data_IF_035106209879
#
_entry.id   IF_035106209879
#
_cell.length_a   1.000
_cell.length_b   1.000
_cell.length_c   1.000
_cell.angle_alpha   90.00
_cell.angle_beta   90.00
_cell.angle_gamma   90.00
#
_symmetry.space_group_name_H-M   'P 1'
#
loop_
_entity.id
_entity.type
_entity.pdbx_description
1 polymer ?
#
# COMPACT_ATOMS: atom_id res chain seq x y z
N UNK A 1 14.70 -10.35 7.02
CA UNK A 1 15.41 -8.89 7.32
C UNK A 1 14.55 -8.02 7.89
N UNK A 2 14.68 -7.14 9.16
CA UNK A 2 14.09 -6.39 9.94
C UNK A 2 14.29 -4.95 8.85
N UNK A 3 13.43 -4.17 8.65
CA UNK A 3 13.50 -2.74 8.08
C UNK A 3 14.20 -1.88 8.83
N UNK A 4 15.42 -1.35 8.31
CA UNK A 4 16.03 -0.59 9.19
C UNK A 4 17.53 -1.02 9.26
N UNK A 5 18.03 -2.25 9.45
CA UNK A 5 18.75 -2.81 9.52
C UNK A 5 20.66 -2.54 8.56
N UNK A 6 19.62 -2.44 7.43
CA UNK A 6 20.51 -1.87 5.99
C UNK A 6 20.19 -0.37 5.46
N UNK A 7 21.10 0.74 5.22
CA UNK A 7 20.56 1.51 4.45
C UNK A 7 20.45 1.36 2.77
N UNK A 8 19.22 1.42 2.49
CA UNK A 8 19.36 1.25 1.12
C UNK A 8 20.24 2.31 0.18
N UNK A 9 21.00 1.36 -0.55
CA UNK A 9 22.26 2.55 -1.09
C UNK A 9 21.49 3.13 -2.31
N UNK A 10 21.81 4.44 -2.29
CA UNK A 10 21.37 5.22 -3.05
C UNK A 10 21.91 5.46 -4.64
N UNK A 11 22.39 3.63 -4.95
CA UNK A 11 22.94 3.99 -6.26
C UNK A 11 21.75 4.37 -7.18
N UNK A 12 21.89 4.78 -8.08
CA UNK A 12 20.82 5.43 -9.34
C UNK A 12 20.49 4.73 -10.32
N UNK A 13 19.60 3.57 -9.85
CA UNK A 13 18.34 3.15 -10.25
C UNK A 13 17.41 3.84 -10.78
N UNK A 14 16.95 3.49 -11.92
CA UNK A 14 15.44 4.56 -12.32
C UNK A 14 14.72 4.51 -11.49
N UNK A 15 14.19 5.38 -12.12
CA UNK A 15 13.06 6.16 -11.27
C UNK A 15 12.00 5.17 -11.34
N UNK A 16 11.33 4.60 -9.71
CA UNK A 16 10.34 3.73 -10.04
C UNK A 16 8.68 4.72 -9.34
N UNK A 17 7.84 4.47 -10.29
CA UNK A 17 6.58 5.11 -9.50
C UNK A 17 5.49 4.07 -8.63
N UNK A 18 5.29 4.30 -7.79
CA UNK A 18 4.34 3.42 -6.89
C UNK A 18 2.93 4.25 -6.58
N UNK A 19 2.07 3.44 -6.52
CA UNK A 19 1.01 3.39 -6.19
C UNK A 19 0.43 2.71 -5.15
N UNK A 20 -0.04 3.27 -4.07
CA UNK A 20 -0.56 2.46 -2.65
C UNK A 20 -2.11 3.00 -2.85
N UNK A 21 -2.86 2.09 -2.41
CA UNK A 21 -4.02 2.47 -2.26
C UNK A 21 -4.56 1.58 -0.89
N UNK A 22 -5.53 2.25 0.06
CA UNK A 22 -5.75 1.26 1.08
C UNK A 22 -7.67 1.16 0.73
N UNK A 23 -7.89 -0.46 0.58
CA UNK A 23 -8.80 -0.99 0.91
C UNK A 23 -9.48 -1.21 2.13
N UNK A 24 -8.40 -1.35 3.41
CA UNK A 24 -8.71 -1.15 4.69
C UNK A 24 -10.31 -0.19 5.28
N UNK A 25 -11.12 -0.39 6.11
CA UNK A 25 -11.96 0.11 6.94
C UNK A 25 -11.31 0.90 7.62
N UNK A 26 -9.62 0.86 8.12
CA UNK A 26 -8.76 1.73 9.09
C UNK A 26 -7.72 2.83 8.22
N UNK A 27 -7.69 3.59 8.64
CA UNK A 27 -6.23 4.27 8.40
C UNK A 27 -5.61 3.75 8.14
N UNK A 28 -3.79 3.87 7.13
CA UNK A 28 -2.51 3.09 7.52
C UNK A 28 -1.80 4.13 7.15
N UNK A 29 -0.54 4.07 7.87
CA UNK A 29 0.53 4.38 7.60
C UNK A 29 1.73 3.64 7.08
N UNK A 30 2.13 4.58 5.97
CA UNK A 30 3.28 3.96 4.91
C UNK A 30 4.64 4.16 4.90
N UNK A 31 5.17 3.95 5.71
CA UNK A 31 6.81 4.43 5.86
C UNK A 31 7.63 3.85 4.86
N UNK A 32 8.20 4.36 3.89
CA UNK A 32 9.06 4.26 2.62
C UNK A 32 10.35 5.13 2.95
N UNK A 33 11.14 4.37 1.76
CA UNK A 33 12.81 4.89 1.52
C UNK A 33 13.42 4.67 0.32
N UNK A 34 13.91 5.79 -0.19
CA UNK A 34 14.04 5.65 -1.68
C UNK A 34 15.73 7.14 -1.85
N UNK A 35 15.52 7.75 -2.69
CA UNK A 35 16.34 8.95 -2.48
C UNK A 35 15.97 9.89 -1.48
N UNK A 36 14.74 9.67 -0.93
CA UNK A 36 14.94 10.42 0.60
C UNK A 36 13.70 9.45 0.93
N UNK A 37 14.11 9.06 2.37
CA UNK A 37 12.98 8.77 3.50
C UNK A 37 11.72 9.86 3.72
N UNK A 38 10.86 9.11 4.25
CA UNK A 38 9.42 9.98 4.48
C UNK A 38 8.38 8.84 4.88
N UNK A 39 7.51 9.04 5.09
CA UNK A 39 5.89 8.35 5.37
C UNK A 39 4.72 9.26 4.96
N UNK A 40 3.54 8.89 4.90
CA UNK A 40 2.10 9.40 4.44
C UNK A 40 1.15 8.55 5.52
N UNK A 41 -0.11 8.72 5.50
CA UNK A 41 -0.76 8.57 6.29
C UNK A 41 -2.03 8.55 4.81
N UNK A 42 -2.66 7.19 4.76
CA UNK A 42 -4.27 6.91 3.96
C UNK A 42 -5.24 6.90 4.67
N UNK A 43 -6.12 7.40 4.40
CA UNK A 43 -7.50 7.83 5.27
C UNK A 43 -7.84 6.04 5.27
N UNK A 44 -9.18 5.68 5.89
CA UNK A 44 -9.61 4.55 5.84
C UNK A 44 -11.20 4.66 4.58
N UNK A 45 -10.82 3.61 3.98
CA UNK A 45 -11.64 3.46 2.63
C UNK A 45 -13.36 3.00 3.74
N UNK A 46 -13.89 4.25 3.10
CA UNK A 46 -15.50 4.68 3.40
C UNK A 46 -16.24 2.70 2.87
N UNK A 47 -16.84 2.56 3.57
CA UNK A 47 -17.81 1.23 2.97
C UNK A 47 -16.79 -0.03 2.55
N UNK A 48 -15.72 0.05 2.96
CA UNK A 48 -14.72 -1.02 3.10
C UNK A 48 -14.40 -1.70 3.87
N UNK A 49 -14.80 -3.53 3.91
CA UNK A 49 -14.99 -4.48 4.91
C UNK A 49 -13.99 -5.77 5.19
N UNK A 50 -13.80 -5.92 6.39
CA UNK A 50 -12.45 -6.84 6.57
C UNK A 50 -12.96 -8.32 6.12
N UNK A 51 -12.15 -8.67 4.76
CA UNK A 51 -12.22 -9.81 4.32
C UNK A 51 -12.19 -11.27 5.32
N UNK A 52 -13.34 -12.65 5.57
CA UNK A 52 -13.45 -12.98 6.07
C UNK A 52 -12.44 -14.08 5.73
N UNK A 53 -11.70 -15.17 6.36
CA UNK A 53 -11.02 -16.34 5.60
C UNK A 53 -12.15 -17.25 5.46
N UNK A 54 -12.62 -17.18 5.07
CA UNK A 54 -13.90 -18.37 4.28
C UNK A 54 -14.04 -17.35 2.71
N UNK A 55 -13.81 -16.28 2.59
CA UNK A 55 -14.19 -15.07 1.28
C UNK A 55 -12.84 -15.99 0.49
N UNK A 56 -11.63 -16.64 0.88
CA UNK A 56 -10.77 -16.56 0.12
C UNK A 56 -10.66 -17.98 -0.30
N UNK A 57 -11.60 -19.04 0.13
CA UNK A 57 -12.27 -20.28 -0.50
C UNK A 57 -13.43 -20.13 -1.62
N UNK A 58 -13.84 -19.01 -1.74
CA UNK A 58 -14.02 -18.82 -3.29
C UNK A 58 -13.80 -18.66 -4.41
N UNK A 59 -13.40 -19.28 -5.50
CA UNK A 59 -12.25 -19.01 -6.55
C UNK A 59 -12.96 -17.82 -6.85
N UNK A 60 -14.08 -17.21 -7.20
CA UNK A 60 -14.67 -16.19 -7.86
C UNK A 60 -14.34 -15.03 -7.01
N UNK A 61 -13.86 -15.09 -5.77
CA UNK A 61 -13.44 -14.12 -4.89
C UNK A 61 -12.23 -13.37 -4.76
N UNK A 62 -12.84 -11.40 -4.96
CA UNK A 62 -11.74 -10.92 -5.73
C UNK A 62 -11.49 -9.73 -4.48
N UNK A 63 -10.27 -10.04 -3.79
CA UNK A 63 -10.33 -8.64 -3.26
C UNK A 63 -9.95 -7.57 -3.88
N UNK A 64 -9.74 -6.29 -3.53
CA UNK A 64 -9.46 -5.30 -3.97
C UNK A 64 -10.68 -4.70 -5.54
N UNK A 65 -11.68 -4.69 -5.18
CA UNK A 65 -12.30 -4.68 -6.51
C UNK A 65 -11.81 -3.87 -7.80
N UNK A 66 -11.74 -3.72 -8.85
CA UNK A 66 -11.82 -2.74 -10.30
C UNK A 66 -12.85 -1.70 -10.21
N UNK A 67 -12.82 -0.65 -10.50
CA UNK A 67 -14.06 0.81 -10.17
C UNK A 67 -14.39 1.02 -9.54
N UNK A 68 -13.57 0.74 -8.09
CA UNK A 68 -14.03 1.26 -6.63
C UNK A 68 -12.96 2.48 -6.51
N UNK A 69 -13.07 3.30 -5.90
CA UNK A 69 -12.27 4.38 -5.33
C UNK A 69 -11.90 3.94 -3.94
N UNK A 70 -10.53 4.21 -4.17
CA UNK A 70 -9.94 3.86 -2.84
C UNK A 70 -8.70 5.28 -2.15
N UNK A 71 -9.02 5.84 -1.26
CA UNK A 71 -8.09 6.33 -0.94
C UNK A 71 -6.13 5.90 -1.14
N UNK A 72 -5.87 6.99 -2.06
CA UNK A 72 -4.48 6.46 -2.19
C UNK A 72 -3.32 7.29 -2.55
N UNK A 73 -2.56 7.20 -2.80
CA UNK A 73 -1.16 7.80 -3.52
C UNK A 73 -0.75 7.50 -4.04
N UNK A 74 0.47 7.83 -5.02
CA UNK A 74 1.38 7.83 -5.74
C UNK A 74 2.42 8.35 -5.49
N UNK A 75 3.72 7.88 -5.59
CA UNK A 75 5.31 8.23 -5.04
C UNK A 75 6.10 7.90 -6.26
N UNK A 76 6.86 9.05 -6.54
CA UNK A 76 8.06 8.22 -7.38
C UNK A 76 9.57 8.26 -6.48
N UNK A 77 9.79 7.25 -6.60
CA UNK A 77 11.45 6.65 -5.72
C UNK A 77 12.51 6.63 -6.52
#
# INVERSE_FOLDING_TARGET
>A
PAAGKVKPTTTSGGSITVTVRNDSPEAVEVLYTGPVTGSFRLDACKGCERYEWADTLNPSFKPCPSGRTYPSKTLRL
#
